data_IF_074381706586
#
_entry.id   IF_074381706586
#
_cell.length_a   1.000
_cell.length_b   1.000
_cell.length_c   1.000
_cell.angle_alpha   90.00
_cell.angle_beta   90.00
_cell.angle_gamma   90.00
#
_symmetry.space_group_name_H-M   'P 1'
#
loop_
_entity.id
_entity.type
_entity.pdbx_description
1 polymer ?
#
# COMPACT_ATOMS: atom_id res chain seq x y z
N UNK A 1 28.42 -12.37 -10.89
CA UNK A 1 27.60 -12.92 -10.05
C UNK A 1 26.29 -13.40 -11.37
N UNK A 2 25.88 -14.71 -11.06
CA UNK A 2 24.81 -15.31 -12.16
C UNK A 2 23.70 -14.44 -12.17
N UNK A 3 22.85 -14.11 -12.66
CA UNK A 3 21.64 -13.43 -12.65
C UNK A 3 20.59 -14.31 -12.29
N UNK A 4 20.73 -15.53 -12.08
CA UNK A 4 19.83 -16.67 -11.64
C UNK A 4 20.11 -16.79 -10.26
N UNK A 5 21.43 -16.46 -9.76
CA UNK A 5 21.66 -16.66 -7.99
C UNK A 5 21.17 -15.47 -7.45
N UNK A 6 21.49 -14.21 -8.54
CA UNK A 6 20.57 -13.11 -7.59
C UNK A 6 19.22 -13.50 -7.36
N UNK A 7 18.34 -14.05 -8.53
CA UNK A 7 17.14 -14.23 -8.73
C UNK A 7 16.25 -15.21 -7.10
N UNK A 8 17.32 -16.16 -7.32
CA UNK A 8 17.83 -17.58 -6.01
C UNK A 8 17.70 -16.49 -4.99
N UNK A 9 18.70 -15.74 -4.51
CA UNK A 9 18.45 -15.17 -3.47
C UNK A 9 17.39 -14.14 -2.58
N UNK A 10 16.29 -13.75 -3.72
CA UNK A 10 15.15 -13.24 -3.90
C UNK A 10 14.41 -13.68 -3.42
N UNK A 11 14.40 -14.81 -3.23
CA UNK A 11 13.00 -15.78 -2.86
C UNK A 11 12.93 -15.85 -1.42
N UNK A 12 11.76 -15.78 -0.91
CA UNK A 12 11.23 -15.37 0.01
C UNK A 12 11.49 -14.33 0.84
N UNK A 13 12.16 -13.01 -0.06
CA UNK A 13 12.35 -11.82 0.52
C UNK A 13 11.19 -10.72 0.14
N UNK A 14 10.85 -9.59 0.98
CA UNK A 14 9.74 -8.57 0.12
C UNK A 14 10.64 -7.59 -0.47
N UNK A 15 9.94 -6.78 -1.64
CA UNK A 15 10.81 -6.09 -2.23
C UNK A 15 9.33 -4.99 -2.62
N UNK A 16 10.06 -3.90 -3.25
CA UNK A 16 9.02 -2.54 -3.96
C UNK A 16 9.57 -3.45 -5.53
N UNK A 17 8.46 -3.52 -6.07
CA UNK A 17 8.23 -3.49 -7.50
C UNK A 17 7.00 -2.86 -8.09
N UNK A 18 7.04 -1.81 -9.23
CA UNK A 18 6.20 -0.92 -9.40
C UNK A 18 5.21 -0.62 -8.22
N UNK A 19 5.39 0.05 -7.70
CA UNK A 19 5.07 0.56 -5.96
C UNK A 19 4.38 -0.17 -5.51
N UNK A 20 4.04 -2.09 -5.73
CA UNK A 20 3.49 -2.50 -4.66
C UNK A 20 4.95 -3.16 -4.21
N UNK A 21 4.15 -3.84 -2.78
CA UNK A 21 5.32 -4.91 -2.15
C UNK A 21 4.92 -5.51 -2.48
N UNK A 22 5.99 -6.61 -3.25
CA UNK A 22 5.30 -8.36 -3.38
C UNK A 22 6.81 -8.73 -3.02
N UNK A 23 6.40 -10.42 -2.86
CA UNK A 23 7.36 -11.48 -2.23
C UNK A 23 7.68 -12.58 -3.61
N UNK A 24 8.68 -12.54 -4.22
CA UNK A 24 8.72 -13.43 -5.05
C UNK A 24 8.95 -14.91 -3.98
N UNK A 25 8.08 -15.81 -4.63
CA UNK A 25 7.90 -17.05 -4.56
C UNK A 25 8.67 -18.24 -4.94
N UNK A 26 9.01 -18.13 -5.80
CA UNK A 26 9.76 -19.05 -6.66
C UNK A 26 10.15 -18.41 -8.16
N UNK A 27 10.42 -18.81 -9.13
CA UNK A 27 10.78 -19.31 -10.08
C UNK A 27 11.36 -20.12 -11.68
N UNK A 28 10.44 -19.88 -12.59
CA UNK A 28 11.32 -21.23 -13.38
C UNK A 28 11.70 -20.58 -14.30
N UNK A 29 13.06 -21.24 -14.57
CA UNK A 29 13.54 -21.21 -15.91
C UNK A 29 13.99 -21.61 -17.38
N UNK A 30 14.09 -21.36 -18.45
CA UNK A 30 13.64 -21.95 -19.92
C UNK A 30 12.44 -21.91 -20.22
N UNK A 31 11.35 -21.32 -20.03
CA UNK A 31 10.54 -20.88 -20.57
C UNK A 31 9.87 -20.41 -21.86
N UNK A 32 8.81 -20.16 -22.52
CA UNK A 32 8.79 -20.11 -23.63
C UNK A 32 8.98 -20.69 -24.82
N UNK A 33 8.70 -20.98 -25.75
CA UNK A 33 8.53 -21.99 -27.24
C UNK A 33 10.04 -22.06 -27.77
N UNK A 34 11.34 -20.79 -26.91
CA UNK A 34 12.74 -21.03 -27.34
C UNK A 34 13.50 -21.17 -25.91
N UNK A 35 12.55 -21.41 -24.99
CA UNK A 35 12.93 -21.71 -23.85
C UNK A 35 14.08 -20.48 -23.32
N UNK A 36 13.87 -19.47 -23.67
CA UNK A 36 14.58 -18.12 -23.54
C UNK A 36 13.99 -17.07 -22.16
N UNK A 37 12.83 -17.86 -21.62
CA UNK A 37 12.25 -17.18 -20.62
C UNK A 37 12.28 -17.42 -19.18
N UNK A 38 11.98 -16.33 -17.78
CA UNK A 38 11.92 -16.58 -17.43
C UNK A 38 10.75 -16.24 -16.46
N UNK A 39 9.71 -17.99 -15.57
CA UNK A 39 8.64 -16.83 -15.31
C UNK A 39 9.09 -16.69 -13.73
N UNK A 40 8.70 -15.52 -13.51
CA UNK A 40 8.41 -15.43 -11.55
C UNK A 40 7.57 -15.47 -10.77
N UNK A 41 7.06 -16.14 -10.17
CA UNK A 41 5.66 -16.07 -9.44
C UNK A 41 5.78 -15.21 -8.06
N UNK A 42 5.03 -14.19 -7.90
CA UNK A 42 4.58 -13.30 -6.64
C UNK A 42 3.65 -13.64 -5.99
N UNK A 43 3.49 -13.25 -4.71
CA UNK A 43 2.40 -13.59 -3.75
C UNK A 43 1.41 -13.09 -4.03
N UNK A 44 1.38 -11.87 -4.57
CA UNK A 44 0.26 -11.77 -5.22
C UNK A 44 -1.03 -12.40 -6.41
N UNK A 45 0.00 -13.27 -6.55
CA UNK A 45 -1.08 -13.99 -8.03
C UNK A 45 -0.37 -13.97 -9.41
N UNK A 46 0.45 -12.82 -8.98
CA UNK A 46 1.04 -12.24 -10.58
C UNK A 46 2.12 -13.06 -11.44
N UNK A 47 2.11 -13.39 -12.10
CA UNK A 47 3.84 -14.46 -12.93
C UNK A 47 4.33 -12.99 -13.55
N UNK A 48 5.16 -12.69 -13.46
CA UNK A 48 5.94 -12.22 -14.22
C UNK A 48 6.96 -12.86 -15.40
N UNK A 49 6.75 -12.34 -16.75
CA UNK A 49 7.70 -13.40 -18.01
C UNK A 49 8.82 -12.33 -17.82
N UNK A 50 9.90 -12.79 -18.15
CA UNK A 50 11.44 -12.04 -18.65
C UNK A 50 11.94 -13.02 -19.32
N UNK A 51 12.73 -12.33 -20.71
CA UNK A 51 13.44 -12.85 -21.73
C UNK A 51 15.22 -12.73 -20.58
N UNK A 52 15.80 -13.74 -20.91
CA UNK A 52 17.36 -14.43 -20.08
C UNK A 52 18.02 -12.98 -20.60
N UNK A 53 18.63 -12.37 -21.46
CA UNK A 53 18.90 -11.72 -21.91
C UNK A 53 18.38 -9.52 -20.97
N UNK A 54 17.33 -9.64 -20.76
CA UNK A 54 16.62 -8.57 -20.29
C UNK A 54 16.54 -8.60 -18.58
N UNK A 55 16.62 -10.19 -18.08
CA UNK A 55 16.61 -10.52 -16.57
C UNK A 55 17.06 -9.90 -15.60
N UNK A 56 18.78 -9.44 -15.98
CA UNK A 56 19.24 -8.28 -14.99
C UNK A 56 18.94 -6.87 -14.80
N UNK A 57 18.37 -6.39 -16.10
CA UNK A 57 17.82 -5.25 -15.66
C UNK A 57 16.30 -5.03 -15.31
N UNK A 58 15.96 -5.58 -14.86
CA UNK A 58 14.56 -6.17 -14.62
C UNK A 58 14.57 -6.37 -12.97
N UNK A 59 15.45 -7.09 -12.75
CA UNK A 59 16.04 -7.62 -11.35
C UNK A 59 16.17 -6.75 -10.46
N UNK A 60 17.43 -4.99 -11.46
CA UNK A 60 17.04 -3.89 -11.08
C UNK A 60 16.13 -3.08 -10.05
N UNK A 61 14.67 -3.53 -10.88
CA UNK A 61 13.20 -2.53 -10.70
C UNK A 61 13.24 -3.62 -8.96
N UNK A 62 13.47 -4.33 -8.17
CA UNK A 62 12.90 -5.12 -7.58
C UNK A 62 13.80 -3.97 -6.29
N UNK A 63 13.25 -3.32 -5.59
CA UNK A 63 14.20 -2.27 -4.98
C UNK A 63 13.78 -3.37 -3.39
N UNK A 64 14.85 -3.40 -2.43
CA UNK A 64 14.32 -4.47 -1.22
C UNK A 64 13.65 -3.34 -0.48
N UNK A 65 13.11 -3.67 0.67
CA UNK A 65 12.08 -2.85 1.32
C UNK A 65 12.42 -2.67 2.45
N UNK A 66 13.12 -1.36 2.45
CA UNK A 66 14.08 -1.05 3.98
C UNK A 66 12.85 0.11 4.64
N UNK A 67 13.16 0.24 6.18
CA UNK A 67 12.42 1.14 6.55
C UNK A 67 11.83 2.19 6.03
N UNK A 68 12.75 3.35 5.00
CA UNK A 68 12.72 3.99 4.07
C UNK A 68 11.66 4.15 3.59
N UNK A 69 11.51 2.91 3.04
CA UNK A 69 10.57 3.24 1.89
C UNK A 69 8.93 3.12 1.89
N UNK A 70 8.71 2.48 3.52
CA UNK A 70 7.70 2.29 4.15
C UNK A 70 7.24 4.33 4.30
N UNK A 71 8.66 4.60 5.02
CA UNK A 71 7.52 6.45 5.47
C UNK A 71 7.89 7.39 4.29
N UNK A 72 8.40 6.43 2.91
CA UNK A 72 8.31 7.38 1.36
C UNK A 72 6.47 7.28 1.08
N UNK A 73 6.22 5.95 1.38
CA UNK A 73 5.36 5.54 0.96
C UNK A 73 3.96 6.03 1.46
N UNK A 74 3.94 6.11 2.69
CA UNK A 74 3.47 6.97 3.85
C UNK A 74 3.52 8.27 3.96
N UNK A 75 4.65 9.47 3.52
CA UNK A 75 4.58 10.44 3.33
C UNK A 75 4.03 10.47 1.89
N UNK A 76 3.70 10.04 0.68
CA UNK A 76 2.88 9.92 -0.39
C UNK A 76 1.31 9.60 0.11
N UNK A 77 0.98 9.11 0.79
CA UNK A 77 -0.11 8.80 1.18
C UNK A 77 -1.00 10.11 2.23
N UNK A 78 -0.15 10.92 2.98
CA UNK A 78 -0.23 12.05 3.55
C UNK A 78 -0.04 12.82 2.83
N UNK A 79 0.60 13.19 1.03
CA UNK A 79 0.43 14.07 0.38
C UNK A 79 -0.47 14.24 -0.64
N UNK A 80 -1.74 12.98 -0.37
CA UNK A 80 -2.73 13.24 -1.67
C UNK A 80 -4.11 12.77 -0.56
N UNK A 81 -3.83 12.84 0.99
CA UNK A 81 -5.29 13.28 1.44
C UNK A 81 -5.70 14.68 1.55
N UNK A 82 -6.71 15.25 0.35
CA UNK A 82 -7.10 16.50 0.67
C UNK A 82 -7.83 16.77 2.19
N UNK A 83 -7.59 15.75 3.30
CA UNK A 83 -7.84 16.17 4.62
C UNK A 83 -6.32 16.86 5.02
N UNK A 84 -5.80 17.67 5.36
CA UNK A 84 -4.79 18.44 6.00
C UNK A 84 -4.83 17.53 6.94
N UNK A 85 -3.23 16.97 7.15
CA UNK A 85 -2.56 16.02 8.24
C UNK A 85 -3.06 16.46 9.64
N UNK A 86 -3.37 17.58 10.19
CA UNK A 86 -2.74 18.29 10.89
C UNK A 86 -4.46 18.38 11.45
N UNK A 87 -5.37 18.18 10.69
CA UNK A 87 -6.50 17.53 11.28
C UNK A 87 -7.20 16.25 12.03
N UNK A 88 -6.65 15.46 10.67
CA UNK A 88 -6.67 14.07 11.18
C UNK A 88 -5.86 13.52 12.82
N UNK A 89 -4.69 14.33 12.70
CA UNK A 89 -4.23 14.64 14.27
C UNK A 89 -5.07 15.18 15.44
N UNK A 90 -5.50 16.47 15.07
CA UNK A 90 -6.85 17.24 15.68
C UNK A 90 -7.81 16.07 16.39
N UNK A 91 -8.36 14.91 15.28
CA UNK A 91 -9.28 14.26 15.39
C UNK A 91 -9.15 13.11 16.40
N UNK A 92 -8.09 12.86 16.08
CA UNK A 92 -7.22 11.37 16.74
C UNK A 92 -7.52 11.99 18.33
N UNK A 93 -6.42 13.08 18.69
CA UNK A 93 -6.49 13.99 19.62
C UNK A 93 -7.37 14.30 20.52
N UNK A 94 -8.44 14.58 20.05
CA UNK A 94 -10.08 14.94 20.34
C UNK A 94 -10.70 13.70 20.98
N UNK A 95 -10.72 12.39 20.37
CA UNK A 95 -11.39 10.94 20.38
C UNK A 95 -10.60 10.25 21.57
N UNK A 96 -9.22 10.54 21.84
CA UNK A 96 -8.97 10.12 22.90
C UNK A 96 -9.00 10.83 24.26
N UNK A 97 -9.17 11.76 24.23
CA UNK A 97 -9.46 12.99 25.07
C UNK A 97 -11.14 12.24 25.55
N UNK A 98 -12.20 12.13 24.80
CA UNK A 98 -12.89 12.05 25.11
C UNK A 98 -13.47 10.50 25.48
N UNK A 99 -12.33 9.23 25.18
CA UNK A 99 -12.26 8.05 25.69
C UNK A 99 -11.99 8.42 26.91
N UNK A 100 -10.81 9.05 27.62
CA UNK A 100 -10.19 9.43 28.94
C UNK A 100 -10.95 10.26 29.65
N UNK A 101 -12.14 10.71 29.09
CA UNK A 101 -13.25 11.85 30.12
C UNK A 101 -14.52 10.65 30.44
N UNK A 102 -14.57 9.92 29.92
CA UNK A 102 -15.59 8.69 29.97
C UNK A 102 -14.91 7.61 31.07
N UNK A 103 -13.44 7.40 30.79
CA UNK A 103 -13.64 6.20 31.89
C UNK A 103 -13.35 7.04 33.24
N UNK A 104 -12.64 8.73 33.15
CA UNK A 104 -12.86 9.00 34.19
C UNK A 104 -14.07 9.60 34.93
N UNK A 105 -15.11 9.41 34.56
CA UNK A 105 -16.25 10.16 34.87
C UNK A 105 -17.47 9.47 33.49
N UNK A 106 -18.60 9.18 33.89
CA UNK A 106 -19.61 8.73 33.42
C UNK A 106 -20.42 9.66 32.90
N UNK A 107 -20.89 10.86 33.36
CA UNK A 107 -21.64 11.90 32.81
C UNK A 107 -20.48 12.30 31.10
N UNK A 108 -19.74 11.75 31.06
CA UNK A 108 -18.90 12.59 29.89
C UNK A 108 -19.31 11.86 28.98
N UNK A 109 -20.35 10.77 28.57
CA UNK A 109 -20.64 9.53 27.72
C UNK A 109 -21.89 10.05 26.98
N UNK A 110 -22.77 11.44 27.43
CA UNK A 110 -23.28 11.88 26.13
C UNK A 110 -22.69 12.70 25.14
N UNK A 111 -21.71 13.49 25.79
CA UNK A 111 -20.71 14.43 25.06
C UNK A 111 -19.77 13.54 24.23
N UNK A 112 -19.25 12.50 24.53
CA UNK A 112 -18.42 11.75 23.70
C UNK A 112 -19.37 10.79 22.51
N UNK A 113 -20.73 10.39 22.79
CA UNK A 113 -21.21 9.73 21.77
C UNK A 113 -21.73 11.31 20.48
N UNK A 114 -22.00 12.26 20.76
CA UNK A 114 -21.98 13.40 19.62
C UNK A 114 -20.65 13.64 19.19
N UNK A 115 -19.65 13.79 20.04
CA UNK A 115 -18.39 13.71 19.05
C UNK A 115 -18.17 12.56 17.90
N UNK A 116 -18.62 11.16 18.72
CA UNK A 116 -18.58 10.24 17.56
C UNK A 116 -19.41 9.81 16.57
N UNK A 117 -20.76 10.48 16.98
CA UNK A 117 -21.64 10.29 15.23
C UNK A 117 -21.05 11.60 14.38
N UNK A 118 -20.41 13.26 15.24
CA UNK A 118 -19.74 13.79 14.49
C UNK A 118 -18.45 12.92 13.22
N UNK A 119 -17.30 12.37 13.73
CA UNK A 119 -16.68 11.58 13.44
C UNK A 119 -17.26 10.60 12.19
N UNK A 120 -18.22 9.65 12.56
CA UNK A 120 -18.93 8.63 11.83
C UNK A 120 -19.15 9.64 10.48
N UNK A 121 -20.24 10.44 10.31
CA UNK A 121 -20.58 11.52 9.35
C UNK A 121 -19.19 11.91 8.45
N UNK A 122 -18.07 12.03 9.22
CA UNK A 122 -17.05 12.60 8.67
C UNK A 122 -16.38 12.01 7.46
N UNK A 123 -16.43 10.29 8.32
CA UNK A 123 -16.24 9.17 7.55
C UNK A 123 -17.05 8.69 6.43
N UNK A 124 -17.78 8.97 6.74
CA UNK A 124 -18.85 8.76 5.74
C UNK A 124 -19.13 9.45 4.36
N UNK A 125 -18.65 10.80 3.88
CA UNK A 125 -18.59 12.00 3.64
C UNK A 125 -16.92 11.80 2.65
N UNK A 126 -15.98 10.99 3.19
CA UNK A 126 -14.94 10.69 2.78
C UNK A 126 -15.26 9.65 2.33
N UNK A 127 -15.64 8.85 2.43
CA UNK A 127 -16.06 7.58 1.85
C UNK A 127 -16.69 8.19 0.20
N UNK A 128 -18.10 8.62 0.51
CA UNK A 128 -18.59 9.10 -0.68
C UNK A 128 -17.19 9.62 -2.00
N UNK A 129 -16.69 10.43 -0.51
CA UNK A 129 -16.08 11.37 -2.10
C UNK A 129 -14.68 10.45 -2.73
N UNK A 130 -14.38 9.44 -2.16
CA UNK A 130 -13.48 8.29 -2.76
C UNK A 130 -14.23 7.86 -4.08
N UNK A 131 -15.71 7.31 -3.79
CA UNK A 131 -16.33 6.75 -4.70
C UNK A 131 -16.61 7.40 -5.72
N UNK A 132 -16.62 8.90 -5.69
CA UNK A 132 -16.94 9.97 -6.80
C UNK A 132 -15.76 9.98 -7.14
N UNK A 133 -14.30 10.18 -6.78
CA UNK A 133 -13.11 9.94 -7.75
C UNK A 133 -12.99 8.95 -8.14
N UNK A 134 -13.18 7.41 -8.21
CA UNK A 134 -13.36 6.40 -8.50
C UNK A 134 -14.12 6.43 -9.76
N UNK A 135 -15.58 6.89 -10.02
CA UNK A 135 -16.47 7.07 -10.98
C UNK A 135 -16.07 8.03 -12.29
N UNK A 136 -15.54 9.27 -11.12
CA UNK A 136 -14.89 10.29 -12.71
C UNK A 136 -13.74 9.78 -12.73
N UNK A 137 -12.73 9.30 -12.52
CA UNK A 137 -11.41 8.76 -12.78
C UNK A 137 -11.47 7.30 -14.11
N UNK A 138 -12.97 6.40 -13.75
CA UNK A 138 -13.81 5.62 -14.49
C UNK A 138 -14.11 6.23 -16.03
N UNK A 139 -14.93 7.80 -15.70
CA UNK A 139 -15.31 8.26 -17.11
C UNK A 139 -14.03 8.86 -18.02
N UNK A 140 -12.56 9.48 -17.91
CA UNK A 140 -11.58 9.58 -18.50
C UNK A 140 -10.94 8.58 -19.13
N UNK A 141 -11.31 7.26 -19.11
CA UNK A 141 -11.16 5.87 -20.00
C UNK A 141 -12.22 5.75 -21.31
N UNK A 142 -13.01 6.11 -21.67
CA UNK A 142 -13.44 6.11 -23.05
C UNK A 142 -13.77 7.07 -24.25
#
# INVERSE_FOLDING_TARGET
MNTLERLQGMVNKPYLYRNEEVVVLGYCEGTGDDGDEVEIYLNNGKTLVFNYINLPAKLEQFKPVTTQVIVLANKRLDAVSTVNPGIIQKLRDTVLQQIENVKSSPEHVSQAKQVFQGVNTLINLAKTELEYRKFVNGMEGD
#
